data_IF_273012703567
#
_entry.id   IF_273012703567
#
_cell.length_a   1.000
_cell.length_b   1.000
_cell.length_c   1.000
_cell.angle_alpha   90.00
_cell.angle_beta   90.00
_cell.angle_gamma   90.00
#
_symmetry.space_group_name_H-M   'P 1'
#
loop_
_entity.id
_entity.type
_entity.pdbx_description
1 polymer ?
#
# COMPACT_ATOMS: atom_id res chain seq x y z
N UNK A 1 3.46 23.49 15.32
CA UNK A 1 4.21 22.14 15.62
C UNK A 1 4.00 21.34 14.60
N UNK A 2 4.75 20.65 13.63
CA UNK A 2 4.70 19.85 12.76
C UNK A 2 4.23 18.45 13.28
N UNK A 3 3.20 17.76 12.62
CA UNK A 3 3.53 16.51 12.94
C UNK A 3 2.90 15.49 11.76
N UNK A 4 3.22 13.86 11.86
CA UNK A 4 2.74 13.30 10.64
C UNK A 4 2.31 12.45 11.53
N UNK A 5 0.96 11.78 11.02
CA UNK A 5 0.25 10.57 11.35
C UNK A 5 0.76 9.59 10.78
N UNK A 6 1.44 8.52 11.25
CA UNK A 6 2.34 6.90 11.03
C UNK A 6 1.58 5.91 11.55
N UNK A 7 0.61 6.11 11.63
CA UNK A 7 -0.53 4.72 11.59
C UNK A 7 -2.27 4.98 11.99
N UNK A 8 -2.12 4.79 10.75
CA UNK A 8 -3.76 5.23 10.34
C UNK A 8 -4.38 4.05 9.73
N UNK A 9 -5.72 3.02 10.01
CA UNK A 9 -6.40 2.40 9.02
C UNK A 9 -7.72 2.92 8.97
N UNK A 10 -7.74 2.40 7.69
CA UNK A 10 -8.74 3.16 6.76
C UNK A 10 -10.34 1.35 6.57
N UNK A 11 -11.50 1.87 5.92
CA UNK A 11 -12.25 1.02 5.74
C UNK A 11 -11.37 -0.23 4.92
N UNK A 12 -10.53 -0.01 4.53
CA UNK A 12 -9.86 -1.37 3.57
C UNK A 12 -9.34 -2.29 4.84
N UNK A 13 -9.09 -2.10 6.03
CA UNK A 13 -8.75 -2.95 7.62
C UNK A 13 -10.13 -3.35 7.43
N UNK A 14 -11.07 -4.69 6.96
CA UNK A 14 -12.15 -4.72 6.76
C UNK A 14 -12.79 -4.89 8.62
N UNK A 15 -14.19 -4.30 8.81
CA UNK A 15 -14.58 -4.33 9.90
C UNK A 15 -13.49 -3.58 10.81
N UNK A 16 -12.91 -2.88 10.32
CA UNK A 16 -11.70 -2.04 11.87
C UNK A 16 -12.05 -0.92 11.81
N UNK A 17 -11.39 0.23 10.35
CA UNK A 17 -11.59 1.58 10.06
C UNK A 17 -12.79 1.54 9.73
N UNK A 18 -13.32 2.75 9.79
CA UNK A 18 -14.52 3.25 9.62
C UNK A 18 -14.68 4.81 8.49
N UNK A 19 -13.21 5.21 8.30
CA UNK A 19 -13.03 6.37 7.68
C UNK A 19 -12.67 5.38 5.96
N UNK A 20 -13.17 6.48 4.91
CA UNK A 20 -12.48 6.13 3.67
C UNK A 20 -10.90 6.73 3.84
N UNK A 21 -10.14 6.21 3.08
CA UNK A 21 -8.64 6.69 2.79
C UNK A 21 -8.57 8.26 2.21
N UNK A 22 -9.34 8.92 0.69
CA UNK A 22 -10.21 10.19 0.81
C UNK A 22 -10.47 11.05 2.29
N UNK A 23 -11.36 10.17 2.88
CA UNK A 23 -11.86 10.98 4.24
C UNK A 23 -10.84 11.42 4.55
N UNK A 24 -9.66 10.35 5.25
CA UNK A 24 -8.24 10.76 6.12
C UNK A 24 -7.48 11.72 5.58
N UNK A 25 -6.96 11.55 4.09
CA UNK A 25 -5.90 12.27 4.06
C UNK A 25 -6.41 13.87 3.33
N UNK A 26 -7.73 13.94 2.89
CA UNK A 26 -8.12 15.67 3.09
C UNK A 26 -8.65 15.83 4.59
N UNK A 27 -8.76 15.05 5.54
CA UNK A 27 -9.10 16.02 6.69
C UNK A 27 -7.21 15.89 7.57
N UNK A 28 -6.64 14.92 7.39
CA UNK A 28 -5.42 15.33 7.79
C UNK A 28 -4.45 16.20 7.44
N UNK A 29 -4.96 16.77 5.55
CA UNK A 29 -4.43 17.74 5.02
C UNK A 29 -5.22 19.28 5.37
N UNK A 30 -6.60 19.22 6.05
CA UNK A 30 -6.99 20.29 6.34
C UNK A 30 -6.82 20.65 7.90
N UNK A 31 -6.09 19.51 8.89
CA UNK A 31 -5.91 19.73 9.83
C UNK A 31 -4.09 20.17 10.10
N UNK A 32 -3.59 20.42 8.43
CA UNK A 32 -2.01 20.94 8.68
C UNK A 32 -1.33 20.10 9.01
N UNK A 33 -1.37 19.05 9.07
CA UNK A 33 -0.37 17.39 9.05
C UNK A 33 0.31 17.94 7.99
N UNK A 34 1.87 17.41 8.36
CA UNK A 34 2.94 17.01 6.94
C UNK A 34 2.92 16.17 6.74
N UNK A 35 2.02 14.84 7.04
CA UNK A 35 2.55 13.53 6.58
C UNK A 35 1.22 12.42 7.14
N UNK A 36 0.78 11.48 6.78
CA UNK A 36 -0.44 10.97 6.59
C UNK A 36 0.44 9.35 6.47
N UNK A 37 0.13 8.27 6.94
CA UNK A 37 0.56 7.08 6.55
C UNK A 37 -0.99 6.29 6.49
N UNK A 38 -0.86 5.44 5.19
CA UNK A 38 -1.87 4.27 5.23
C UNK A 38 -1.18 3.75 5.54
N UNK A 39 -2.10 2.79 6.69
CA UNK A 39 -1.20 1.29 7.23
C UNK A 39 -2.50 0.42 7.46
N UNK A 40 -3.60 -0.04 6.31
CA UNK A 40 -4.20 -1.19 7.01
C UNK A 40 -3.86 -2.16 6.81
N UNK A 41 -4.77 -3.41 7.26
CA UNK A 41 -3.98 -4.25 8.13
C UNK A 41 -3.86 -5.59 7.20
N UNK A 42 -2.26 -5.98 6.60
CA UNK A 42 -1.92 -6.60 5.53
C UNK A 42 -2.34 -6.29 4.44
N UNK A 43 -2.62 -4.99 4.26
CA UNK A 43 -3.29 -4.06 2.89
C UNK A 43 -2.35 -3.35 2.33
N UNK A 44 -2.16 -2.75 1.61
CA UNK A 44 -1.40 -1.73 0.55
C UNK A 44 -2.82 -0.76 -0.53
N UNK A 45 -4.35 -1.69 -0.43
CA UNK A 45 -5.00 -1.50 -1.35
C UNK A 45 -5.67 0.09 -0.98
N UNK A 46 -5.93 0.44 -0.01
CA UNK A 46 -6.28 2.13 0.26
C UNK A 46 -5.68 3.07 -0.25
N UNK A 47 -4.30 2.27 -0.38
CA UNK A 47 -2.63 3.29 -0.32
C UNK A 47 -3.40 4.32 -1.96
N UNK A 48 -3.66 3.39 -3.26
CA UNK A 48 -4.11 4.09 -4.14
C UNK A 48 -4.88 5.01 -4.02
N UNK A 49 -6.33 4.93 -3.70
CA UNK A 49 -7.22 6.14 -3.64
C UNK A 49 -6.92 6.77 -2.44
N UNK A 50 -6.45 6.71 -1.83
CA UNK A 50 -5.42 8.26 -0.99
C UNK A 50 -4.84 9.06 -1.42
N UNK A 51 -3.77 8.64 -2.86
CA UNK A 51 -3.16 8.94 -3.28
C UNK A 51 -3.68 9.52 -4.66
N UNK A 52 -4.46 9.25 -5.06
CA UNK A 52 -5.31 9.83 -6.31
C UNK A 52 -6.10 11.28 -5.12
N UNK A 53 -6.95 11.08 -4.01
CA UNK A 53 -7.58 11.92 -3.89
C UNK A 53 -6.35 13.17 -3.87
N UNK A 54 -4.95 12.77 -2.90
CA UNK A 54 -4.21 13.97 -3.28
C UNK A 54 -3.40 14.60 -4.21
N UNK A 55 -3.87 13.77 -5.47
CA UNK A 55 -3.44 14.37 -6.61
C UNK A 55 -4.72 15.07 -7.29
N UNK A 56 -5.74 14.52 -7.24
CA UNK A 56 -7.01 15.61 -7.75
C UNK A 56 -7.54 16.63 -6.84
N UNK A 57 -7.32 16.24 -5.58
CA UNK A 57 -7.53 17.69 -4.98
C UNK A 57 -6.35 18.61 -4.92
N UNK A 58 -5.10 18.27 -4.90
CA UNK A 58 -3.89 18.88 -5.00
C UNK A 58 -3.58 19.52 -3.20
N UNK A 59 -3.61 18.38 -2.32
CA UNK A 59 -3.68 18.43 -0.97
C UNK A 59 -2.14 18.91 -0.68
N UNK A 60 -1.52 19.46 -0.24
CA UNK A 60 -0.70 19.80 0.58
C UNK A 60 -0.14 18.58 2.34
N UNK A 61 -0.24 17.32 1.50
CA UNK A 61 0.16 16.73 2.83
C UNK A 61 1.10 15.47 1.76
N UNK A 62 2.22 15.10 2.44
CA UNK A 62 2.67 13.91 2.47
C UNK A 62 1.99 12.60 2.35
N UNK A 63 2.14 11.89 1.61
CA UNK A 63 1.73 10.24 2.15
C UNK A 63 3.01 9.59 2.36
N UNK A 64 2.40 8.25 3.30
CA UNK A 64 3.50 7.45 3.36
C UNK A 64 2.60 6.29 3.50
N UNK A 65 3.25 5.19 2.74
CA UNK A 65 3.11 4.38 2.51
C UNK A 65 3.49 2.84 3.39
N UNK A 66 2.32 2.22 3.96
CA UNK A 66 2.64 0.89 5.33
C UNK A 66 1.77 0.20 5.13
N UNK A 67 1.86 -0.77 6.26
CA UNK A 67 0.86 -1.63 6.65
C UNK A 67 0.55 -2.23 7.87
N UNK A 68 -0.51 -2.36 9.07
CA UNK A 68 -0.04 -3.05 9.94
C UNK A 68 0.18 -4.66 9.90
N UNK A 69 0.32 -5.10 11.05
CA UNK A 69 0.52 -6.94 11.33
C UNK A 69 0.24 -6.89 12.44
N UNK A 70 -0.52 -8.37 12.99
CA UNK A 70 -0.20 -9.18 13.93
C UNK A 70 0.38 -10.45 13.94
N UNK A 71 1.31 -10.61 14.58
CA UNK A 71 2.18 -11.79 14.80
C UNK A 71 1.69 -12.09 16.44
N UNK A 72 1.10 -13.27 16.76
CA UNK A 72 0.52 -13.71 18.18
C UNK A 72 0.31 -12.39 18.59
N UNK A 73 1.44 -12.02 19.95
CA UNK A 73 1.33 -10.80 20.78
C UNK A 73 2.47 -9.77 20.29
N UNK A 74 2.75 -9.71 19.11
CA UNK A 74 3.38 -8.53 18.07
C UNK A 74 2.74 -8.31 17.58
N UNK A 75 2.31 -6.49 17.95
CA UNK A 75 1.91 -5.41 16.93
C UNK A 75 3.12 -4.62 16.24
N UNK A 76 2.72 -4.43 14.84
CA UNK A 76 3.96 -3.93 13.91
C UNK A 76 2.86 -2.80 12.81
N UNK A 77 3.43 -1.87 12.65
CA UNK A 77 3.64 -0.99 11.49
C UNK A 77 4.70 -1.11 10.86
N UNK A 78 4.40 -1.69 9.46
CA UNK A 78 5.56 -1.53 8.73
C UNK A 78 5.30 -0.31 7.71
N UNK A 79 6.82 0.74 7.03
CA UNK A 79 6.29 2.09 6.98
C UNK A 79 7.80 1.90 5.42
N UNK A 80 7.31 2.36 4.20
CA UNK A 80 7.83 2.19 3.21
C UNK A 80 8.96 3.25 3.17
N UNK A 81 10.22 3.52 3.04
CA UNK A 81 11.08 4.70 3.10
C UNK A 81 11.78 4.74 1.59
N UNK A 82 11.46 3.63 0.61
CA UNK A 82 12.18 3.84 -0.06
C UNK A 82 11.78 2.35 -1.41
N UNK A 83 11.70 2.66 -2.94
CA UNK A 83 10.95 1.62 -2.93
C UNK A 83 11.17 0.15 -3.19
N UNK A 84 12.21 -0.16 -2.85
CA UNK A 84 12.69 -1.51 -1.93
C UNK A 84 11.96 -1.98 -0.49
N UNK A 85 11.83 -0.99 0.13
CA UNK A 85 11.11 -1.19 1.18
C UNK A 85 9.41 -1.66 0.79
N UNK A 86 9.12 -1.00 0.10
CA UNK A 86 7.64 -1.13 -0.73
C UNK A 86 7.58 -2.71 -1.54
N UNK A 87 8.44 -2.74 -2.52
CA UNK A 87 8.70 -4.29 -2.75
C UNK A 87 9.06 -5.35 -1.73
N UNK A 88 9.47 -4.94 -0.71
CA UNK A 88 9.43 -5.88 0.68
C UNK A 88 7.72 -6.01 1.13
N UNK A 89 7.56 -5.10 1.72
CA UNK A 89 5.75 -5.11 2.16
C UNK A 89 5.01 -5.67 1.28
N UNK A 90 5.05 -5.50 -0.18
CA UNK A 90 3.42 -5.94 -0.75
C UNK A 90 4.72 -7.76 -1.08
N UNK A 91 5.68 -7.97 -0.85
CA UNK A 91 6.09 -9.83 -1.07
C UNK A 91 5.51 -10.14 0.78
N UNK A 92 5.64 -9.52 1.71
CA UNK A 92 4.93 -10.03 3.14
C UNK A 92 3.39 -10.04 2.79
N UNK A 93 2.86 -8.96 2.65
CA UNK A 93 1.53 -9.35 2.30
C UNK A 93 1.03 -10.38 1.25
N UNK A 94 1.50 -10.46 0.13
CA UNK A 94 1.34 -11.66 -0.21
C UNK A 94 1.62 -13.14 0.17
N UNK A 95 2.63 -13.10 0.52
CA UNK A 95 3.07 -14.52 1.57
C UNK A 95 1.57 -14.69 2.72
N UNK A 96 1.71 -13.52 3.19
CA UNK A 96 0.56 -13.62 4.37
C UNK A 96 -0.31 -14.08 4.23
N UNK A 97 -1.45 -13.40 3.35
CA UNK A 97 -2.58 -14.16 2.70
C UNK A 97 -2.74 -15.02 1.93
N UNK A 98 -1.38 -15.53 1.07
CA UNK A 98 -1.01 -16.88 0.86
C UNK A 98 -1.27 -17.87 1.34
N UNK A 99 -0.82 -18.09 2.65
CA UNK A 99 -1.04 -19.43 3.72
C UNK A 99 -2.50 -18.82 4.47
N UNK A 100 -3.31 -18.38 4.46
CA UNK A 100 -4.48 -18.53 4.76
C UNK A 100 -5.61 -18.25 3.88
N UNK A 101 -6.73 -18.86 4.51
CA UNK A 101 -8.26 -18.19 3.31
C UNK A 101 -8.46 -16.96 3.22
N UNK A 102 -9.45 -16.88 2.42
CA UNK A 102 -9.93 -15.53 2.22
C UNK A 102 -10.69 -14.61 3.02
N UNK A 103 -9.76 -13.32 3.29
CA UNK A 103 -10.44 -13.06 3.85
C UNK A 103 -8.98 -12.87 5.01
N UNK A 104 -8.72 -13.86 5.60
CA UNK A 104 -7.21 -13.65 6.56
C UNK A 104 -6.27 -13.89 6.29
N UNK A 105 -5.09 -13.55 6.88
CA UNK A 105 -3.74 -13.56 7.26
C UNK A 105 -2.80 -14.31 7.87
N UNK A 106 -1.78 -15.05 7.22
CA UNK A 106 -0.88 -16.13 7.99
C UNK A 106 0.54 -15.26 8.65
N UNK A 107 0.54 -14.57 9.36
CA UNK A 107 2.67 -13.80 9.00
C UNK A 107 3.15 -14.65 9.82
N UNK A 108 4.61 -14.72 9.37
CA UNK A 108 5.22 -16.02 9.98
C UNK A 108 6.87 -14.96 10.60
N UNK A 109 7.68 -15.32 11.89
CA UNK A 109 8.97 -14.43 11.74
C UNK A 109 9.95 -14.36 10.89
N UNK A 110 9.55 -14.97 10.17
CA UNK A 110 10.39 -15.42 8.69
C UNK A 110 10.45 -14.44 8.00
N UNK A 111 8.79 -13.95 7.71
CA UNK A 111 8.67 -12.31 6.73
C UNK A 111 9.02 -11.11 7.29
N UNK A 112 8.89 -10.94 8.77
CA UNK A 112 9.54 -9.98 9.50
C UNK A 112 11.31 -9.95 9.07
N UNK A 113 11.82 -10.95 9.62
CA UNK A 113 13.14 -11.51 9.71
C UNK A 113 13.84 -10.99 8.40
N UNK A 114 12.93 -11.38 7.03
CA UNK A 114 13.59 -11.25 5.38
C UNK A 114 13.67 -9.22 5.19
N UNK A 115 12.85 -8.73 6.12
CA UNK A 115 12.16 -7.20 5.83
C UNK A 115 13.57 -6.49 5.89
N UNK A 116 14.14 -5.88 5.44
CA UNK A 116 15.93 -4.98 5.19
C UNK A 116 15.42 -3.09 5.15
N UNK A 117 14.55 -2.78 4.07
CA UNK A 117 14.51 -1.54 4.14
C UNK A 117 13.05 -0.88 4.81
N UNK A 118 11.76 -1.31 5.54
CA UNK A 118 11.42 -0.85 5.95
C UNK A 118 11.59 -0.53 7.26
N UNK A 119 10.86 0.49 7.89
CA UNK A 119 11.00 1.25 9.25
C UNK A 119 10.18 0.50 9.85
N UNK A 120 10.24 0.17 11.28
CA UNK A 120 9.14 -0.44 11.74
C UNK A 120 8.80 0.62 13.33
N UNK A 121 7.04 0.35 13.28
CA UNK A 121 6.50 0.90 14.63
C UNK A 121 6.18 -0.50 15.12
N UNK A 122 6.67 -0.40 16.57
CA UNK A 122 6.37 -1.49 17.32
C UNK A 122 5.51 -0.71 18.99
N UNK A 123 4.38 -1.57 18.72
CA UNK A 123 3.05 -1.46 19.18
C UNK A 123 3.19 -2.14 20.32
N UNK A 124 3.61 -1.71 21.72
CA UNK A 124 4.29 -2.40 22.87
C UNK A 124 2.62 -3.37 23.41
N UNK A 125 2.94 -4.78 24.23
CA UNK A 125 1.72 -5.48 24.19
C UNK A 125 1.01 -5.05 25.75
N UNK A 126 2.03 -4.19 26.51
CA UNK A 126 1.82 -3.79 27.86
C UNK A 126 2.02 -5.13 29.07
N UNK A 127 3.01 -6.18 28.52
CA UNK A 127 2.88 -6.81 29.37
C UNK A 127 4.59 -7.13 29.53
N UNK A 128 5.51 -6.48 30.13
CA UNK A 128 6.83 -6.51 30.74
C UNK A 128 7.82 -8.06 30.04
N UNK A 129 7.09 -8.52 30.61
CA UNK A 129 7.83 -10.32 29.81
C UNK A 129 8.06 -10.75 28.46
N UNK A 130 6.37 -10.02 27.54
CA UNK A 130 6.50 -10.76 26.06
C UNK A 130 7.17 -9.41 25.60
N UNK A 131 7.31 -7.92 26.42
CA UNK A 131 7.81 -7.24 25.76
C UNK A 131 9.06 -6.68 25.89
N UNK A 132 9.78 -7.86 26.65
CA UNK A 132 10.98 -7.80 26.51
C UNK A 132 11.69 -8.95 25.97
N UNK A 133 10.52 -9.57 25.80
CA UNK A 133 11.02 -10.87 24.33
C UNK A 133 11.18 -10.44 23.36
N UNK A 134 10.59 -9.56 22.79
CA UNK A 134 10.02 -9.07 21.60
C UNK A 134 11.15 -7.75 21.29
N UNK A 135 12.17 -7.14 22.40
CA UNK A 135 12.51 -5.85 22.28
C UNK A 135 14.02 -6.64 22.07
N UNK A 136 14.15 -8.16 22.38
CA UNK A 136 15.91 -8.38 21.65
C UNK A 136 15.81 -8.87 20.55
N UNK A 137 14.52 -9.48 20.20
CA UNK A 137 14.18 -10.03 18.42
C UNK A 137 14.30 -8.76 17.55
N UNK A 138 13.80 -7.61 17.94
CA UNK A 138 13.32 -6.51 17.37
C UNK A 138 15.23 -5.60 17.01
N UNK A 139 15.45 -5.60 18.46
CA UNK A 139 17.19 -5.22 18.06
C UNK A 139 17.95 -6.02 17.33
N UNK A 140 17.63 -7.37 17.01
CA UNK A 140 18.73 -7.90 16.54
C UNK A 140 18.32 -8.11 15.05
N UNK A 141 16.98 -7.62 14.66
CA UNK A 141 16.51 -7.58 12.81
C UNK A 141 16.02 -6.13 12.69
N UNK A 142 16.02 -5.47 13.49
CA UNK A 142 15.33 -3.89 12.94
C UNK A 142 16.59 -2.96 13.57
N UNK A 143 16.56 -3.04 14.50
CA UNK A 143 17.80 -2.30 15.01
C UNK A 143 17.56 -0.62 15.44
N UNK A 144 18.11 -0.23 14.56
CA UNK A 144 17.86 2.10 14.60
C UNK A 144 16.48 2.05 13.21
N UNK A 145 16.51 1.07 12.55
CA UNK A 145 15.11 1.40 11.80
C UNK A 145 13.46 0.46 12.89
N UNK A 146 13.90 0.72 14.26
CA UNK A 146 12.99 0.38 15.55
C UNK A 146 12.41 1.37 16.13
N UNK A 147 11.28 1.56 16.36
CA UNK A 147 10.68 2.45 16.81
C UNK A 147 9.86 2.14 18.20
N UNK A 148 9.33 2.61 18.97
CA UNK A 148 8.29 2.65 19.83
C UNK A 148 6.73 3.68 19.34
N UNK A 149 5.75 2.90 18.76
CA UNK A 149 4.52 4.00 18.63
C UNK A 149 3.98 4.08 20.01
N UNK A 150 4.22 5.44 20.52
CA UNK A 150 3.42 6.15 21.60
C UNK A 150 2.14 6.23 21.44
N UNK A 151 1.24 5.71 21.90
CA UNK A 151 -0.24 6.20 21.27
C UNK A 151 -1.05 6.50 22.44
N UNK A 152 -2.14 7.07 22.22
CA UNK A 152 -3.38 8.09 23.65
C UNK A 152 -4.17 7.97 23.41
N UNK A 153 -5.06 6.71 23.93
CA UNK A 153 -6.60 6.18 23.67
C UNK A 153 -7.27 7.21 24.38
N UNK A 154 -7.30 7.85 25.80
CA UNK A 154 -7.55 8.33 26.83
C UNK A 154 -8.58 7.79 27.12
N UNK A 155 -8.51 6.58 27.60
CA UNK A 155 -8.90 5.48 28.56
C UNK A 155 -8.57 5.77 29.48
N UNK A 156 -9.32 4.54 30.45
CA UNK A 156 -9.22 4.48 32.16
C UNK A 156 -7.24 4.12 32.09
N UNK A 157 -6.55 3.54 31.25
CA UNK A 157 -5.38 2.95 31.56
C UNK A 157 -4.40 3.99 30.29
N UNK A 158 -4.64 5.12 29.92
CA UNK A 158 -3.96 5.99 28.96
C UNK A 158 -2.65 6.35 29.97
N UNK A 159 -2.95 7.08 31.13
CA UNK A 159 -1.64 7.47 32.08
C UNK A 159 -0.84 6.39 32.52
N UNK A 160 -1.19 5.24 32.80
CA UNK A 160 0.07 3.75 33.11
C UNK A 160 0.89 3.79 31.81
N UNK A 161 -0.03 3.93 30.77
CA UNK A 161 0.77 3.79 29.21
C UNK A 161 1.83 4.61 29.30
N UNK A 162 1.56 6.22 29.42
CA UNK A 162 2.73 6.94 29.74
C UNK A 162 3.91 6.63 29.83
N UNK A 163 3.65 5.91 31.53
CA UNK A 163 4.48 5.60 32.25
C UNK A 163 5.23 4.16 31.70
N UNK A 164 4.55 3.54 31.56
CA UNK A 164 5.13 2.20 30.56
C UNK A 164 6.04 2.53 29.33
N UNK A 165 5.50 2.96 28.49
CA UNK A 165 6.42 3.47 27.26
C UNK A 165 7.64 4.45 27.75
N UNK A 166 7.93 4.85 28.85
CA UNK A 166 8.91 5.58 29.23
C UNK A 166 10.04 4.61 29.74
N UNK A 167 8.96 3.58 30.55
CA UNK A 167 9.90 2.73 31.34
C UNK A 167 10.71 1.88 30.02
N UNK A 168 10.05 1.27 29.09
CA UNK A 168 10.47 0.64 27.49
C UNK A 168 11.43 1.25 27.20
N UNK A 169 11.47 2.52 26.62
CA UNK A 169 12.51 2.94 26.44
C UNK A 169 13.54 3.06 26.69
N UNK A 170 13.56 3.34 28.28
CA UNK A 170 14.99 3.21 29.07
C UNK A 170 15.59 1.73 29.19
N UNK A 171 14.83 0.71 29.00
CA UNK A 171 15.16 -0.96 29.07
C UNK A 171 15.99 -0.93 27.60
N UNK A 172 15.25 -0.69 26.28
CA UNK A 172 15.42 -0.59 24.52
C UNK A 172 16.42 -0.30 24.15
N UNK A 173 16.21 1.57 24.45
CA UNK A 173 16.88 2.53 23.76
C UNK A 173 16.40 2.98 22.72
N UNK A 174 15.26 1.77 21.84
CA UNK A 174 14.30 2.38 20.72
C UNK A 174 13.86 3.72 20.93
N UNK A 175 14.13 4.56 20.18
CA UNK A 175 13.10 6.08 19.96
C UNK A 175 11.57 6.20 19.95
N UNK A 176 11.00 6.79 20.55
CA UNK A 176 9.79 6.81 20.80
C UNK A 176 9.12 7.78 19.72
N UNK A 177 7.95 7.55 19.30
CA UNK A 177 6.88 8.46 18.73
C UNK A 177 5.69 8.51 18.37
N UNK A 178 5.34 9.71 18.44
CA UNK A 178 3.56 9.70 18.47
C UNK A 178 2.72 9.30 17.16
N UNK A 179 2.17 8.86 17.82
CA UNK A 179 0.97 7.84 16.94
C UNK A 179 -0.09 8.18 17.22
N UNK A 180 -1.57 8.49 16.31
CA UNK A 180 -2.82 8.62 16.76
C UNK A 180 -3.50 7.14 16.88
N UNK A 181 -3.06 5.84 15.99
CA UNK A 181 -3.72 4.50 16.36
C UNK A 181 -4.87 4.96 15.59
N UNK A 182 -5.34 6.18 14.60
CA UNK A 182 -6.74 6.33 14.17
C UNK A 182 -7.24 5.28 13.08
N UNK A 183 -8.65 5.18 13.49
CA UNK A 183 -9.68 4.62 12.77
C UNK A 183 -10.65 5.23 12.00
N UNK A 184 -11.07 6.26 12.57
CA UNK A 184 -11.90 7.68 12.02
C UNK A 184 -11.23 8.76 11.50
N UNK A 185 -11.63 9.46 11.10
CA UNK A 185 -11.61 10.81 10.22
C UNK A 185 -12.02 12.34 11.02
N UNK A 186 -13.05 11.76 11.61
CA UNK A 186 -13.90 12.59 12.58
C UNK A 186 -14.67 12.08 13.81
N UNK A 187 -14.42 12.52 15.15
CA UNK A 187 -15.50 11.71 16.25
C UNK A 187 -16.68 11.54 15.89
N UNK A 188 -17.30 12.19 14.96
CA UNK A 188 -18.88 11.60 14.73
C UNK A 188 -19.04 10.36 13.53
N UNK A 189 -18.28 9.96 13.52
CA UNK A 189 -17.93 8.30 12.72
C UNK A 189 -17.99 7.50 13.79
N UNK A 190 -17.75 7.97 15.07
CA UNK A 190 -17.67 7.16 16.15
C UNK A 190 -18.98 5.91 16.18
N UNK A 191 -20.15 6.33 15.58
CA UNK A 191 -20.99 5.34 15.72
C UNK A 191 -21.10 4.17 14.64
N UNK A 192 -20.25 4.90 13.44
CA UNK A 192 -20.16 3.81 12.68
C UNK A 192 -18.97 2.75 12.73
N UNK A 193 -17.99 3.30 13.70
CA UNK A 193 -17.06 2.45 14.39
C UNK A 193 -17.42 1.36 15.02
N UNK A 194 -18.50 1.69 16.11
CA UNK A 194 -19.01 0.82 16.97
C UNK A 194 -20.20 -0.21 16.05
N UNK A 195 -20.70 0.32 14.89
CA UNK A 195 -21.82 -0.89 14.44
C UNK A 195 -20.90 -1.98 13.70
N UNK A 196 -19.36 -1.46 12.67
CA UNK A 196 -18.52 -2.25 12.11
C UNK A 196 -17.78 -3.08 13.12
N UNK A 197 -17.57 -2.92 14.47
CA UNK A 197 -17.06 -3.21 15.43
C UNK A 197 -18.16 -4.65 16.10
N UNK A 198 -18.97 -4.20 16.04
CA UNK A 198 -20.33 -5.29 16.48
C UNK A 198 -20.67 -6.15 15.46
N UNK A 199 -20.70 -5.76 13.87
CA UNK A 199 -20.38 -7.18 12.99
C UNK A 199 -19.20 -8.14 13.25
N UNK A 200 -17.84 -7.51 13.20
CA UNK A 200 -16.96 -8.18 13.65
C UNK A 200 -16.94 -9.51 14.10
N UNK A 201 -17.80 -8.28 15.51
CA UNK A 201 -18.04 -9.63 16.66
C UNK A 201 -18.94 -10.93 16.58
N UNK A 202 -19.28 -10.64 16.27
CA UNK A 202 -21.09 -11.05 15.39
C UNK A 202 -22.24 -10.85 16.38
N UNK A 203 -22.16 -9.68 17.06
CA UNK A 203 -22.77 -9.23 18.20
C UNK A 203 -23.99 -7.45 17.47
N UNK A 204 -24.73 -7.37 18.92
CA UNK A 204 -25.09 -5.62 18.52
C UNK A 204 -24.13 -5.23 18.93
N UNK A 205 -24.42 -3.41 19.19
CA UNK A 205 -24.14 -2.82 19.45
C UNK A 205 -23.94 -2.57 21.12
N UNK A 206 -24.73 -2.66 21.52
CA UNK A 206 -25.55 -2.93 23.11
C UNK A 206 -24.71 -4.53 23.35
N UNK A 207 -24.54 -5.43 22.85
CA UNK A 207 -23.99 -6.64 22.96
C UNK A 207 -22.29 -6.48 23.40
N UNK A 208 -22.19 -5.61 22.55
CA UNK A 208 -20.48 -5.49 22.22
C UNK A 208 -19.72 -4.58 23.81
N UNK A 209 -21.01 -4.14 24.51
CA UNK A 209 -20.06 -3.38 25.99
C UNK A 209 -19.20 -2.71 26.30
N UNK A 210 -17.95 -3.29 26.85
CA UNK A 210 -16.85 -2.99 26.77
C UNK A 210 -15.50 -3.51 25.44
N UNK A 211 -16.29 -4.22 24.44
CA UNK A 211 -15.21 -4.37 23.79
C UNK A 211 -15.63 -3.50 22.13
N UNK A 212 -16.40 -2.35 22.62
CA UNK A 212 -15.99 -1.41 21.63
C UNK A 212 -15.51 -0.12 22.34
N UNK A 213 -14.74 0.84 21.38
CA UNK A 213 -14.09 1.83 21.96
C UNK A 213 -14.38 2.70 23.01
N UNK A 214 -14.00 3.24 23.99
CA UNK A 214 -14.84 3.74 25.20
C UNK A 214 -14.82 4.93 24.85
N UNK A 215 -14.32 6.07 24.09
CA UNK A 215 -14.44 7.43 23.29
C UNK A 215 -14.11 7.39 21.72
N UNK A 216 -14.11 8.33 21.66
CA UNK A 216 -14.08 9.05 19.85
C UNK A 216 -13.07 9.10 19.88
N UNK A 217 -11.80 9.04 20.65
CA UNK A 217 -10.28 9.76 20.45
C UNK A 217 -9.28 9.09 19.36
N UNK A 218 -9.47 7.44 18.80
CA UNK A 218 -9.15 7.01 17.48
C UNK A 218 -9.51 7.82 16.29
N UNK A 219 -9.55 8.77 16.35
CA UNK A 219 -9.90 10.29 14.96
C UNK A 219 -8.91 11.12 14.62
N UNK A 220 -8.39 11.73 13.72
CA UNK A 220 -7.76 12.59 13.19
C UNK A 220 -7.86 13.80 14.40
N UNK A 221 -7.16 14.16 15.05
CA UNK A 221 -6.80 15.16 15.85
C UNK A 221 -5.92 16.49 15.56
N UNK A 222 -6.86 17.89 16.23
CA UNK A 222 -5.70 18.77 15.61
C UNK A 222 -4.33 19.01 16.27
N UNK A 223 -3.81 20.32 16.07
CA UNK A 223 -2.38 19.87 16.48
C UNK A 223 -2.27 20.18 17.55
N UNK A 224 -2.91 21.34 18.46
CA UNK A 224 -3.27 21.69 19.52
C UNK A 224 -3.43 20.90 20.60
N UNK A 225 -3.98 20.22 20.29
CA UNK A 225 -4.74 19.06 20.68
C UNK A 225 -3.62 17.85 21.05
N UNK A 226 -2.80 17.46 19.77
CA UNK A 226 -1.74 16.61 19.76
C UNK A 226 -0.37 16.93 20.38
N UNK A 227 -0.21 18.20 20.84
CA UNK A 227 0.70 19.34 21.61
C UNK A 227 0.69 19.22 23.45
N UNK A 228 -1.11 18.61 23.48
CA UNK A 228 -1.36 18.94 24.98
C UNK A 228 -1.08 17.57 25.37
N UNK A 229 -0.97 16.31 24.42
CA UNK A 229 -1.00 15.10 24.52
C UNK A 229 0.07 14.59 24.47
N UNK A 230 1.13 14.57 23.78
CA UNK A 230 2.56 14.09 23.04
C UNK A 230 3.95 15.31 23.62
N UNK A 231 4.86 14.60 23.87
CA UNK A 231 5.83 16.05 24.17
C UNK A 231 6.37 16.75 22.72
N UNK A 232 7.01 17.82 22.59
CA UNK A 232 7.49 17.89 21.45
C UNK A 232 8.19 17.05 20.89
N UNK A 233 9.46 16.15 21.48
CA UNK A 233 10.33 14.99 21.06
C UNK A 233 9.79 14.26 20.12
N UNK A 234 8.67 13.62 20.82
CA UNK A 234 7.45 12.25 20.50
C UNK A 234 6.79 12.64 18.86
N UNK A 235 6.29 14.34 18.82
CA UNK A 235 5.85 14.49 17.58
C UNK A 235 6.92 15.11 16.32
N UNK A 236 7.92 15.55 16.81
CA UNK A 236 9.33 15.74 15.80
C UNK A 236 9.88 14.70 15.49
N UNK A 237 9.88 13.43 16.22
CA UNK A 237 10.07 11.97 15.76
C UNK A 237 9.35 11.36 14.75
N UNK A 238 7.96 11.96 14.74
CA UNK A 238 7.25 11.65 13.74
C UNK A 238 7.24 12.01 12.43
N UNK A 239 7.68 13.30 12.88
CA UNK A 239 8.33 13.95 10.80
C UNK A 239 9.15 13.47 10.45
N UNK A 240 10.26 13.50 11.80
CA UNK A 240 11.80 12.19 11.26
C UNK A 240 11.35 11.59 10.55
N UNK A 241 10.48 10.44 10.89
CA UNK A 241 10.48 9.15 10.32
C UNK A 241 9.53 9.33 8.88
N UNK A 242 8.34 10.50 9.02
CA UNK A 242 7.95 11.27 7.44
C UNK A 242 8.70 11.40 6.64
N UNK A 243 10.46 11.97 6.87
CA UNK A 243 11.28 12.52 6.06
C UNK A 243 11.98 11.39 5.89
N UNK A 244 12.18 10.56 6.61
CA UNK A 244 13.09 9.31 5.58
C UNK A 244 11.89 8.35 4.85
N UNK A 245 10.92 8.69 4.79
CA UNK A 245 10.31 7.89 3.77
C UNK A 245 9.76 8.54 2.50
N UNK A 246 10.83 8.13 1.75
CA UNK A 246 10.92 9.24 0.00
C UNK A 246 9.94 8.52 -0.43
N UNK A 247 9.43 7.17 -0.45
CA UNK A 247 8.96 6.73 -1.66
C UNK A 247 7.44 7.00 -1.84
N UNK A 248 7.07 7.15 -3.50
CA UNK A 248 5.80 7.61 -3.86
C UNK A 248 5.01 6.43 -4.61
N UNK A 249 3.82 6.65 -4.96
CA UNK A 249 3.34 5.36 -5.94
C UNK A 249 3.92 6.33 -7.39
N UNK A 250 4.06 7.56 -7.25
CA UNK A 250 4.60 8.01 -8.44
C UNK A 250 5.43 7.97 -9.57
N UNK A 251 6.12 7.41 -8.74
CA UNK A 251 7.74 6.81 -8.74
C UNK A 251 7.75 5.24 -9.53
N UNK A 252 6.31 4.81 -9.34
CA UNK A 252 6.23 3.31 -9.89
C UNK A 252 5.48 3.67 -11.56
N UNK A 253 6.86 2.66 -12.46
CA UNK A 253 6.28 2.85 -13.85
C UNK A 253 6.60 1.23 -14.06
N UNK A 254 5.37 0.82 -15.00
CA UNK A 254 5.09 -0.32 -15.61
C UNK A 254 6.81 -0.37 -16.16
N UNK A 255 7.37 -1.75 -16.26
CA UNK A 255 8.37 -2.40 -16.59
C UNK A 255 8.03 -3.27 -17.18
N UNK A 256 8.10 -3.65 -18.65
CA UNK A 256 7.84 -4.91 -19.64
C UNK A 256 8.70 -5.62 -19.55
N UNK A 257 9.09 -6.30 -20.05
CA UNK A 257 10.45 -7.88 -20.07
C UNK A 257 10.96 -6.70 -21.22
N UNK A 258 12.08 -6.74 -21.27
CA UNK A 258 13.23 -6.36 -22.49
C UNK A 258 13.70 -7.53 -23.30
N UNK A 259 13.59 -8.36 -22.46
CA UNK A 259 14.53 -9.86 -23.57
C UNK A 259 13.37 -10.20 -24.53
N UNK A 260 12.41 -9.56 -24.98
CA UNK A 260 11.49 -10.05 -26.73
C UNK A 260 11.59 -8.62 -27.40
N UNK A 261 12.94 -8.17 -27.11
CA UNK A 261 13.17 -7.15 -28.26
C UNK A 261 14.78 -7.82 -28.49
N UNK A 262 15.49 -8.34 -30.42
CA UNK A 262 16.35 -8.76 -30.26
C UNK A 262 17.66 -7.49 -30.16
N UNK A 263 18.64 -7.84 -29.58
CA UNK A 263 19.81 -6.89 -29.65
C UNK A 263 20.18 -5.89 -30.48
N UNK A 264 19.77 -4.30 -30.38
CA UNK A 264 20.38 -3.65 -31.25
C UNK A 264 18.76 -3.18 -31.90
N UNK A 265 17.64 -3.37 -31.43
CA UNK A 265 16.54 -3.10 -32.39
C UNK A 265 15.68 -2.18 -30.91
N UNK A 266 15.07 -1.48 -31.79
CA UNK A 266 13.77 -0.43 -30.56
C UNK A 266 12.73 -1.49 -30.52
N UNK A 267 11.73 -1.28 -29.44
CA UNK A 267 10.62 -2.23 -29.33
C UNK A 267 9.65 -1.95 -30.74
N UNK A 268 9.36 -0.44 -30.78
CA UNK A 268 8.59 -0.42 -31.62
C UNK A 268 9.25 -1.16 -32.78
N UNK A 269 10.35 -0.87 -33.33
CA UNK A 269 11.16 -1.23 -34.86
C UNK A 269 10.46 -2.60 -34.86
N UNK A 270 10.93 -3.48 -33.64
CA UNK A 270 10.46 -4.90 -33.68
C UNK A 270 8.75 -5.06 -33.88
N UNK A 271 8.24 -4.30 -32.78
CA UNK A 271 7.05 -4.62 -32.80
C UNK A 271 6.28 -4.63 -34.40
N UNK A 272 6.52 -3.19 -35.49
CA UNK A 272 6.39 -2.92 -36.61
C UNK A 272 6.68 -4.24 -37.47
N UNK A 273 7.81 -4.77 -37.34
CA UNK A 273 8.16 -5.96 -37.97
C UNK A 273 6.86 -7.21 -37.79
N UNK A 274 6.91 -7.08 -37.26
CA UNK A 274 6.19 -8.42 -36.19
C UNK A 274 4.56 -8.00 -36.88
N UNK A 275 4.12 -7.08 -36.87
CA UNK A 275 2.94 -6.38 -37.33
C UNK A 275 3.15 -6.54 -38.69
N UNK A 276 4.07 -6.20 -39.94
CA UNK A 276 3.92 -6.04 -41.08
C UNK A 276 3.76 -7.90 -41.73
N UNK A 277 4.46 -8.46 -40.87
CA UNK A 277 4.70 -9.95 -41.39
C UNK A 277 3.94 -10.35 -41.20
N UNK A 278 2.67 -10.07 -39.90
CA UNK A 278 1.59 -11.05 -39.76
C UNK A 278 0.31 -10.17 -40.57
N UNK A 279 0.38 -9.13 -41.58
CA UNK A 279 -0.19 -8.47 -42.22
C UNK A 279 -0.16 -8.87 -43.63
N UNK A 280 0.93 -9.34 -43.93
CA UNK A 280 1.09 -10.10 -45.24
C UNK A 280 0.49 -12.19 -45.12
N UNK A 281 0.60 -12.31 -43.70
CA UNK A 281 -0.13 -13.31 -43.57
C UNK A 281 -1.66 -13.20 -43.54
N UNK A 282 -2.29 -12.31 -42.97
CA UNK A 282 -3.47 -12.17 -43.43
C UNK A 282 -4.27 -11.15 -44.22
N UNK A 283 -3.56 -10.69 -44.84
CA UNK A 283 -3.67 -9.84 -46.35
C UNK A 283 -3.35 -10.57 -47.98
N UNK A 284 -2.10 -11.26 -47.70
CA UNK A 284 -1.27 -11.64 -48.98
C UNK A 284 -0.45 -10.71 -49.21
N UNK A 285 0.04 -10.78 -50.31
CA UNK A 285 1.20 -9.42 -50.55
C UNK A 285 0.66 -7.80 -50.57
N UNK A 286 -0.62 -7.72 -51.16
CA UNK A 286 -1.38 -6.54 -51.22
C UNK A 286 -2.16 -6.47 -49.85
N UNK A 287 -1.40 -5.78 -49.10
CA UNK A 287 -2.14 -4.91 -48.08
C UNK A 287 -3.05 -3.51 -48.52
N UNK A 288 -4.77 -3.80 -48.06
CA UNK A 288 -5.46 -3.07 -48.60
C UNK A 288 -5.23 -1.49 -48.21
N UNK A 289 -5.13 -0.51 -49.05
CA UNK A 289 -5.14 0.77 -48.65
C UNK A 289 -5.37 1.37 -47.15
N UNK A 290 -6.76 1.21 -47.40
CA UNK A 290 -7.68 1.17 -45.82
C UNK A 290 -7.09 0.56 -44.56
N UNK A 291 -6.85 -0.28 -44.86
CA UNK A 291 -5.70 -1.98 -43.64
C UNK A 291 -4.57 -0.86 -43.43
N UNK A 292 -3.61 -0.50 -44.31
CA UNK A 292 -2.44 0.36 -44.50
C UNK A 292 -2.71 1.78 -43.59
N UNK A 293 -3.44 2.49 -43.55
CA UNK A 293 -3.85 3.42 -42.57
C UNK A 293 -4.34 3.18 -41.47
N UNK A 294 -4.89 2.30 -41.38
CA UNK A 294 -5.31 2.00 -40.15
C UNK A 294 -4.14 1.60 -39.28
N UNK A 295 -3.18 0.17 -39.95
CA UNK A 295 -1.92 0.39 -39.09
C UNK A 295 -1.26 1.69 -38.40
N UNK A 296 -0.93 2.48 -39.53
CA UNK A 296 -0.05 3.26 -39.73
C UNK A 296 -0.13 4.35 -38.44
N UNK A 297 -1.75 4.44 -38.21
CA UNK A 297 -2.75 5.23 -37.07
C UNK A 297 -2.21 4.65 -35.42
N UNK A 298 -2.67 3.09 -35.52
CA UNK A 298 -2.42 2.46 -34.68
C UNK A 298 -1.16 2.17 -34.01
N UNK A 299 -0.21 1.80 -34.82
CA UNK A 299 1.26 2.01 -34.38
C UNK A 299 1.79 3.47 -34.32
N UNK A 300 1.22 4.33 -34.67
CA UNK A 300 2.23 6.20 -34.36
C UNK A 300 1.27 5.97 -32.97
N UNK A 301 0.01 5.53 -32.29
CA UNK A 301 -0.53 5.85 -31.39
C UNK A 301 -0.04 5.11 -30.15
N UNK A 302 0.54 3.60 -30.49
CA UNK A 302 1.31 2.88 -29.52
C UNK A 302 2.81 2.93 -29.42
N UNK A 303 3.10 3.96 -30.26
CA UNK A 303 4.62 4.71 -30.07
C UNK A 303 4.75 5.79 -28.84
N UNK A 304 3.67 6.70 -29.45
CA UNK A 304 2.89 8.23 -28.58
C UNK A 304 3.01 7.95 -26.97
N UNK A 305 2.42 6.48 -26.83
CA UNK A 305 1.74 6.15 -25.59
C UNK A 305 3.43 5.32 -24.78
N UNK A 306 4.22 4.67 -25.30
CA UNK A 306 5.33 3.61 -25.00
C UNK A 306 4.85 2.33 -24.74
N UNK A 307 3.71 1.88 -25.20
CA UNK A 307 3.16 0.52 -25.09
C UNK A 307 3.63 -0.56 -26.22
N UNK A 308 4.74 -0.34 -26.72
CA UNK A 308 5.48 -1.38 -27.91
C UNK A 308 5.60 -2.54 -26.91
N UNK A 309 6.53 -2.53 -25.94
CA UNK A 309 6.24 -3.88 -25.00
C UNK A 309 5.12 -4.39 -24.76
N UNK A 310 4.31 -3.54 -24.34
CA UNK A 310 2.53 -4.33 -24.19
C UNK A 310 2.33 -5.42 -25.05
N UNK A 311 2.61 -4.67 -26.39
CA UNK A 311 2.01 -5.32 -27.21
C UNK A 311 3.16 -6.52 -27.79
N UNK A 312 4.45 -6.54 -27.68
CA UNK A 312 5.42 -7.66 -27.65
C UNK A 312 5.03 -8.93 -26.82
N UNK A 313 4.76 -8.25 -25.90
CA UNK A 313 4.27 -9.44 -24.06
C UNK A 313 3.44 -9.73 -24.67
N UNK A 314 2.30 -9.41 -25.16
CA UNK A 314 1.13 -10.23 -25.25
C UNK A 314 1.06 -11.34 -26.83
N UNK A 315 1.82 -10.34 -27.86
CA UNK A 315 1.87 -11.07 -29.10
C UNK A 315 3.00 -12.51 -28.59
N UNK A 316 4.05 -12.46 -27.92
CA UNK A 316 4.77 -13.60 -27.46
C UNK A 316 3.69 -14.91 -26.06
N UNK A 317 3.21 -13.83 -25.00
CA UNK A 317 2.12 -15.20 -24.49
C UNK A 317 1.46 -15.54 -25.66
N UNK A 318 0.42 -14.92 -26.53
CA UNK A 318 -0.15 -15.38 -27.77
C UNK A 318 0.43 -16.86 -28.82
N UNK A 319 1.93 -16.46 -29.04
CA UNK A 319 2.68 -17.15 -30.04
C UNK A 319 3.33 -18.66 -29.01
N UNK A 320 3.95 -18.19 -27.35
CA UNK A 320 3.73 -19.73 -26.83
C UNK A 320 2.24 -20.60 -26.73
N UNK A 321 1.05 -19.89 -26.68
CA UNK A 321 0.03 -20.47 -26.64
C UNK A 321 -0.32 -21.60 -28.14
N UNK A 322 -0.09 -20.42 -28.62
CA UNK A 322 -0.53 -21.80 -30.43
C UNK A 322 0.40 -22.16 -30.59
N UNK A 323 1.81 -22.69 -29.65
CA UNK A 323 2.40 -23.74 -30.53
C UNK A 323 2.48 -24.99 -29.78
N UNK A 324 1.75 -24.78 -28.51
CA UNK A 324 0.97 -25.46 -27.43
C UNK A 324 -0.47 -25.65 -27.58
N UNK A 325 -0.82 -25.42 -28.66
CA UNK A 325 -2.47 -25.88 -29.13
C UNK A 325 -3.46 -25.33 -28.51
N UNK A 326 -3.16 -24.77 -27.36
CA UNK A 326 -3.84 -23.83 -25.99
C UNK A 326 -4.80 -22.57 -26.47
N UNK A 327 -5.86 -23.05 -26.34
CA UNK A 327 -6.98 -22.46 -27.39
C UNK A 327 -7.21 -20.74 -26.38
N UNK A 328 -7.15 -19.48 -27.23
CA UNK A 328 -6.61 -18.24 -26.83
C UNK A 328 -7.59 -17.39 -27.75
N UNK A 329 -8.00 -16.11 -27.40
CA UNK A 329 -8.82 -14.51 -28.04
C UNK A 329 -8.69 -14.01 -27.07
N UNK A 330 -8.01 -12.54 -28.10
CA UNK A 330 -8.12 -11.52 -27.88
C UNK A 330 -9.86 -10.84 -27.57
N UNK A 331 -10.28 -9.88 -26.16
CA UNK A 331 -11.18 -9.71 -25.98
C UNK A 331 -11.64 -8.26 -25.84
N UNK A 332 -12.44 -7.61 -25.69
CA UNK A 332 -12.79 -6.63 -25.25
C UNK A 332 -12.75 -5.43 -26.61
N UNK A 333 -11.67 -4.22 -26.50
CA UNK A 333 -10.94 -3.49 -27.32
C UNK A 333 -10.30 -3.79 -28.28
N UNK A 334 -9.50 -4.74 -27.79
CA UNK A 334 -8.11 -5.37 -28.91
C UNK A 334 -9.38 -6.04 -30.11
N UNK A 335 -10.71 -6.53 -29.97
CA UNK A 335 -11.39 -7.45 -31.17
C UNK A 335 -11.27 -6.31 -32.08
N UNK A 336 -11.04 -4.56 -31.73
CA UNK A 336 -11.20 -3.69 -32.93
C UNK A 336 -9.99 -3.41 -33.62
N UNK A 337 -8.71 -3.94 -33.37
CA UNK A 337 -7.55 -3.39 -33.57
C UNK A 337 -6.67 -4.30 -34.68
N UNK A 338 -6.40 -3.16 -35.97
CA UNK A 338 -5.68 -4.24 -37.07
C UNK A 338 -4.51 -4.65 -36.53
N UNK A 339 -3.98 -4.00 -35.67
CA UNK A 339 -2.07 -4.05 -34.66
C UNK A 339 -2.81 -5.79 -33.90
N UNK A 340 -3.89 -5.41 -33.42
CA UNK A 340 -3.87 -7.23 -32.79
C UNK A 340 -4.33 -8.54 -33.93
N UNK A 341 -5.05 -8.14 -34.83
CA UNK A 341 -5.16 -9.08 -35.84
C UNK A 341 -4.04 -9.30 -36.47
N UNK A 342 -3.17 -8.78 -36.65
CA UNK A 342 -2.11 -8.73 -37.55
C UNK A 342 -0.98 -9.62 -36.59
N UNK A 343 -0.66 -9.45 -34.95
CA UNK A 343 -0.15 -9.95 -34.63
C UNK A 343 -1.25 -11.59 -33.73
N UNK A 344 -1.96 -11.75 -34.48
CA UNK A 344 -2.69 -12.76 -34.35
C UNK A 344 -3.24 -13.36 -32.83
N UNK A 345 -3.52 -12.00 -32.02
CA UNK A 345 -3.97 -11.90 -30.56
C UNK A 345 -5.69 -12.12 -31.08
N UNK A 346 -6.37 -11.80 -32.19
CA UNK A 346 -7.53 -11.81 -32.56
C UNK A 346 -7.82 -12.22 -33.36
N UNK A 347 -8.47 -13.46 -33.92
CA UNK A 347 -9.17 -14.26 -34.70
C UNK A 347 -9.51 -13.38 -35.89
#
# INVERSE_FOLDING_TARGET
>A
MAYAELFCQSHFSFLTGAASPEDLVSKAANLGYAAIAITDECSVAGVVRAHRQIQEQQLAIKLIVGSYFQLEDLSVVLLCPTRQAYAELCRIISNSRRRAEKGEYQLELWDLKSCRHCLLLWLPSRNPDRDKHWSHWLQRFFGKRCYIAAKRELDSQDVSFVSYHHWLWQQTGFPQTAVGAVLMATPEQKHLLDVVTAIRLGTTVTGAGTLIAANAERCLRTLNKLTQLFSSELLATSVEIANLCQFSLSSLRYEYPSELVPAGQTPMHHLTELVMAGAQIRFGDTIPAAIGDTLARELKLIDELDYAYYFLTIADIVRFARERQILHQGRGSAANSVVCYCLQITA
#
